data_IF_989126829053
#
_entry.id   IF_989126829053
#
_cell.length_a   1.000
_cell.length_b   1.000
_cell.length_c   1.000
_cell.angle_alpha   90.00
_cell.angle_beta   90.00
_cell.angle_gamma   90.00
#
_symmetry.space_group_name_H-M   'P 1'
#
loop_
_entity.id
_entity.type
_entity.pdbx_description
1 polymer ?
#
# COMPACT_ATOMS: atom_id res chain seq x y z
N UNK A 1 -22.13 6.11 -1.69
CA UNK A 1 -21.27 5.72 -1.49
C UNK A 1 -21.39 3.64 -1.75
N UNK A 2 -20.79 3.28 -2.68
CA UNK A 2 -20.70 1.82 -2.37
C UNK A 2 -20.29 0.96 -1.11
N UNK A 3 -21.32 0.46 -0.20
CA UNK A 3 -21.01 -0.17 0.66
C UNK A 3 -20.45 -1.10 0.70
N UNK A 4 -20.09 -1.72 -0.52
CA UNK A 4 -19.38 -2.57 -0.54
C UNK A 4 -17.79 -2.38 -1.01
N UNK A 5 -17.55 -1.45 -1.10
CA UNK A 5 -16.22 -0.65 -0.79
C UNK A 5 -15.81 -0.67 0.25
N UNK A 6 -16.66 0.07 1.13
CA UNK A 6 -16.12 0.18 2.53
C UNK A 6 -15.97 -0.93 3.39
N UNK A 7 -16.27 -2.28 3.28
CA UNK A 7 -15.83 -3.14 3.71
C UNK A 7 -14.81 -3.78 3.94
N UNK A 8 -13.69 -3.74 2.23
CA UNK A 8 -13.10 -4.37 1.96
C UNK A 8 -11.79 -2.71 2.56
N UNK A 9 -12.04 -1.89 2.39
CA UNK A 9 -11.22 -1.11 3.06
C UNK A 9 -11.18 -1.11 4.55
N UNK A 10 -12.29 -1.71 5.16
CA UNK A 10 -12.23 -1.76 6.65
C UNK A 10 -11.54 -2.78 6.74
N UNK A 11 -11.59 -4.28 6.35
CA UNK A 11 -10.69 -5.12 6.08
C UNK A 11 -9.31 -4.85 6.10
N UNK A 12 -8.50 -4.28 4.79
CA UNK A 12 -7.26 -4.28 4.58
C UNK A 12 -6.65 -3.08 5.64
N UNK A 13 -7.01 -1.99 5.87
CA UNK A 13 -6.89 -1.43 7.45
C UNK A 13 -6.88 -1.97 8.57
N UNK A 14 -7.86 -3.08 9.00
CA UNK A 14 -7.48 -3.83 10.22
C UNK A 14 -6.66 -4.74 9.86
N UNK A 15 -5.93 -5.43 8.52
CA UNK A 15 -4.68 -6.04 7.96
C UNK A 15 -3.52 -5.19 7.70
N UNK A 16 -3.80 -3.78 7.98
CA UNK A 16 -2.30 -2.90 7.48
C UNK A 16 -0.91 -3.71 7.57
N UNK A 17 -0.67 -4.07 8.47
CA UNK A 17 0.82 -4.70 8.68
C UNK A 17 0.92 -6.02 7.79
N UNK A 18 0.12 -6.95 7.65
CA UNK A 18 0.07 -7.78 6.65
C UNK A 18 0.01 -7.63 5.33
N UNK A 19 -0.83 -6.58 5.25
CA UNK A 19 -0.91 -5.99 3.58
C UNK A 19 -0.09 -5.49 3.35
N UNK A 20 0.70 -4.29 3.86
CA UNK A 20 2.15 -4.27 3.50
C UNK A 20 3.07 -4.50 3.39
N UNK A 21 3.42 -5.71 4.23
CA UNK A 21 4.18 -6.81 3.71
C UNK A 21 4.14 -7.35 2.43
N UNK A 22 3.15 -7.92 2.56
CA UNK A 22 2.69 -8.62 1.02
C UNK A 22 2.63 -7.18 -0.51
N UNK A 23 2.62 -6.17 -0.09
CA UNK A 23 3.05 -5.16 -0.51
C UNK A 23 4.64 -5.45 -1.12
N UNK A 24 5.34 -4.89 0.05
CA UNK A 24 6.71 -5.42 -0.08
C UNK A 24 7.38 -6.42 -0.72
N UNK A 25 6.49 -7.78 0.05
CA UNK A 25 7.33 -8.89 -1.01
C UNK A 25 6.82 -8.88 -2.29
N UNK A 26 6.33 -8.18 -3.01
CA UNK A 26 5.97 -8.06 -4.30
C UNK A 26 6.28 -6.83 -5.31
N UNK A 27 6.39 -5.89 -4.51
CA UNK A 27 7.33 -4.91 -4.85
C UNK A 27 8.08 -4.25 -4.49
N UNK A 28 9.03 -3.28 -4.98
CA UNK A 28 10.14 -2.31 -4.71
C UNK A 28 9.64 -1.28 -3.39
N UNK A 29 9.26 -1.55 -2.69
CA UNK A 29 8.40 -0.90 -1.14
C UNK A 29 8.82 -0.90 -0.15
N UNK A 30 10.41 -0.08 0.21
CA UNK A 30 11.33 0.13 1.35
C UNK A 30 10.94 1.63 1.13
N UNK A 31 11.77 1.82 2.88
CA UNK A 31 11.65 3.54 3.61
C UNK A 31 12.06 4.03 2.62
N UNK A 32 11.76 5.35 2.21
CA UNK A 32 11.91 6.46 1.45
C UNK A 32 11.89 6.11 -0.06
N UNK A 33 11.36 4.97 -0.55
CA UNK A 33 11.09 4.35 -1.79
C UNK A 33 9.77 5.27 -2.49
N UNK A 34 9.99 4.89 -4.11
CA UNK A 34 8.83 6.03 -4.64
C UNK A 34 7.74 4.21 -4.88
N UNK A 35 6.72 4.95 -4.65
CA UNK A 35 5.41 3.69 -4.78
C UNK A 35 3.93 4.46 -5.70
N UNK A 36 3.73 4.09 -6.95
CA UNK A 36 2.74 4.33 -7.88
C UNK A 36 1.71 3.84 -7.66
N UNK A 37 0.44 4.53 -8.30
CA UNK A 37 -1.03 4.36 -7.73
C UNK A 37 -1.10 2.80 -8.51
N UNK A 38 -0.70 2.13 -9.50
CA UNK A 38 -0.67 1.42 -10.76
C UNK A 38 -0.57 -0.05 -9.57
N UNK A 39 0.68 -0.12 -9.03
CA UNK A 39 1.32 -1.05 -8.27
C UNK A 39 0.22 -1.09 -7.01
N UNK A 40 0.31 0.10 -6.15
CA UNK A 40 -0.71 0.08 -5.06
C UNK A 40 -2.47 -0.57 -5.81
N UNK A 41 -3.07 -0.38 -6.89
CA UNK A 41 -4.16 -0.58 -7.34
C UNK A 41 -4.09 -2.70 -7.86
N UNK A 42 -2.97 -2.85 -8.22
CA UNK A 42 -2.80 -4.28 -8.61
C UNK A 42 -2.49 -5.10 -7.26
N UNK A 43 -1.86 -4.37 -6.46
CA UNK A 43 -1.76 -4.96 -4.91
C UNK A 43 -2.46 -5.28 -4.18
N UNK A 44 -3.78 -4.42 -3.94
CA UNK A 44 -5.42 -4.37 -3.61
C UNK A 44 -5.69 -5.84 -3.87
N UNK A 45 -6.06 -5.22 -5.62
CA UNK A 45 -6.55 -6.57 -6.31
C UNK A 45 -5.97 -8.10 -5.93
N UNK A 46 -4.33 -8.25 -6.13
CA UNK A 46 -3.94 -9.29 -6.13
C UNK A 46 -3.97 -9.83 -4.66
N UNK A 47 -3.95 -9.23 -3.50
CA UNK A 47 -4.48 -9.10 -2.01
C UNK A 47 -5.83 -10.00 -1.87
N UNK A 48 -6.73 -9.68 -2.47
CA UNK A 48 -7.73 -10.11 -2.36
C UNK A 48 -8.26 -10.77 -2.76
N UNK A 49 -7.69 -11.10 -4.27
CA UNK A 49 -7.75 -12.58 -4.68
C UNK A 49 -7.09 -13.49 -4.27
N UNK A 50 -5.81 -13.31 -3.32
CA UNK A 50 -5.00 -14.14 -2.46
C UNK A 50 -6.11 -14.89 -1.44
N UNK A 51 -7.15 -14.01 -1.13
CA UNK A 51 -7.80 -13.93 -0.26
C UNK A 51 -9.72 -14.72 -0.64
N UNK A 52 -9.20 -15.31 -1.70
CA UNK A 52 -10.95 -15.64 -2.86
C UNK A 52 -11.57 -14.71 -3.12
N UNK A 53 -11.23 -13.56 -2.72
CA UNK A 53 -11.92 -12.20 -3.22
C UNK A 53 -11.90 -11.19 -4.55
N UNK A 54 -12.34 -11.84 -5.29
CA UNK A 54 -12.34 -11.07 -6.77
C UNK A 54 -13.46 -9.57 -6.48
N UNK A 55 -12.71 -8.46 -7.47
CA UNK A 55 -12.89 -7.09 -7.26
C UNK A 55 -13.18 -6.72 -8.80
N UNK A 56 -14.03 -5.97 -9.43
CA UNK A 56 -13.31 -5.21 -10.50
C UNK A 56 -12.85 -4.18 -10.56
N UNK A 57 -12.18 -3.52 -11.53
CA UNK A 57 -11.25 -2.89 -11.31
C UNK A 57 -11.76 -1.23 -10.94
N UNK A 58 -12.85 -1.07 -11.65
CA UNK A 58 -13.70 0.24 -11.30
C UNK A 58 -13.56 0.05 -9.03
N UNK A 59 -14.06 -0.44 -9.06
CA UNK A 59 -14.33 -1.27 -7.12
C UNK A 59 -12.80 -1.29 -6.82
N UNK A 60 -12.04 -1.89 -7.54
CA UNK A 60 -10.40 -1.41 -6.50
C UNK A 60 -9.97 -0.35 -6.62
N UNK A 61 -10.66 0.54 -7.83
CA UNK A 61 -10.65 1.80 -7.76
C UNK A 61 -10.44 2.89 -7.00
N UNK A 62 -11.24 2.25 -6.52
CA UNK A 62 -11.83 3.20 -5.18
C UNK A 62 -11.72 3.03 -3.94
N UNK A 63 -11.18 1.77 -3.91
CA UNK A 63 -10.62 1.14 -2.82
C UNK A 63 -8.98 1.92 -2.34
N UNK A 64 -8.44 1.96 -3.34
CA UNK A 64 -7.34 2.32 -3.74
C UNK A 64 -7.32 4.38 -3.18
N UNK A 65 -8.18 4.48 -3.56
CA UNK A 65 -8.48 6.38 -3.42
C UNK A 65 -8.44 6.60 -1.74
N UNK A 66 -9.52 5.55 -1.39
CA UNK A 66 -9.78 5.61 -0.29
C UNK A 66 -8.62 5.01 0.73
N UNK A 67 -7.94 3.88 0.38
CA UNK A 67 -6.84 3.31 1.15
C UNK A 67 -5.31 4.49 1.57
N UNK A 68 -5.49 5.03 0.34
CA UNK A 68 -4.23 6.13 0.18
C UNK A 68 -4.70 7.05 1.25
N UNK A 69 -5.32 7.48 1.09
CA UNK A 69 -6.22 8.68 2.16
C UNK A 69 -6.04 8.17 3.51
N UNK A 70 -6.16 7.08 3.83
CA UNK A 70 -5.61 6.24 5.04
C UNK A 70 -4.91 6.42 5.64
N UNK A 71 -3.63 6.26 4.58
CA UNK A 71 -2.03 5.85 4.55
C UNK A 71 -1.47 7.26 4.87
N UNK A 72 -1.94 7.92 3.93
CA UNK A 72 -1.65 9.40 3.64
C UNK A 72 -2.04 10.10 5.68
N UNK A 73 -3.18 10.61 5.69
CA UNK A 73 -3.26 10.22 7.69
C UNK A 73 -2.74 10.48 8.41
N UNK A 74 -2.06 8.69 8.13
CA UNK A 74 -1.05 8.15 9.26
C UNK A 74 -0.02 8.12 9.03
N UNK A 75 0.43 8.89 8.08
CA UNK A 75 2.30 9.56 7.41
C UNK A 75 2.94 8.00 7.17
N UNK A 76 2.63 6.62 6.53
CA UNK A 76 3.08 6.03 5.77
C UNK A 76 3.17 6.60 4.34
N UNK A 77 2.40 7.01 3.98
CA UNK A 77 2.68 7.63 2.31
C UNK A 77 2.80 9.13 2.49
N UNK A 78 3.55 9.22 1.63
CA UNK A 78 3.89 11.06 1.50
C UNK A 78 3.59 11.36 -0.04
N UNK A 79 1.92 11.94 -0.17
CA UNK A 79 1.88 12.17 -1.43
C UNK A 79 3.03 12.95 -1.97
N UNK A 80 3.79 12.46 -3.17
CA UNK A 80 4.48 13.54 -3.95
C UNK A 80 3.58 13.90 -5.56
N UNK A 81 2.65 13.12 -5.76
CA UNK A 81 1.82 13.41 -6.99
C UNK A 81 0.44 13.16 -6.80
N UNK A 82 -0.08 13.10 -7.91
CA UNK A 82 -1.89 12.80 -8.43
C UNK A 82 -1.44 11.24 -8.08
N UNK A 83 -0.03 10.10 -8.88
CA UNK A 83 -0.13 8.98 -8.64
C UNK A 83 0.52 8.31 -8.25
N UNK A 84 0.81 8.98 -7.20
CA UNK A 84 2.71 8.47 -6.94
C UNK A 84 2.96 9.14 -5.28
N UNK A 85 3.26 8.18 -4.58
CA UNK A 85 3.46 8.31 -3.32
C UNK A 85 4.76 8.17 -2.59
N UNK A 86 5.88 8.52 -2.02
CA UNK A 86 7.28 8.47 -1.29
C UNK A 86 6.12 7.53 0.36
N UNK A 87 7.39 6.22 0.38
CA UNK A 87 6.60 5.35 1.57
C UNK A 87 7.73 5.97 2.48
N UNK A 88 7.03 6.44 3.97
CA UNK A 88 7.40 6.86 4.94
C UNK A 88 7.39 5.88 6.17
N UNK A 89 7.86 4.81 5.82
CA UNK A 89 7.65 3.76 6.91
C UNK A 89 9.07 2.98 7.16
N UNK A 90 9.47 3.45 8.39
CA UNK A 90 10.93 2.89 9.02
C UNK A 90 11.42 1.50 9.26
N UNK A 91 10.17 0.83 9.47
CA UNK A 91 10.61 -0.82 9.67
C UNK A 91 10.76 -1.33 8.22
N UNK A 92 10.81 -0.73 6.94
CA UNK A 92 11.31 -1.01 5.90
C UNK A 92 12.54 -0.55 5.30
N UNK A 93 13.43 -0.30 6.36
CA UNK A 93 14.46 0.23 5.77
C UNK A 93 15.43 -1.13 5.29
N UNK A 94 16.40 -0.64 4.17
CA UNK A 94 17.31 -1.57 3.71
C UNK A 94 18.75 -1.82 4.13
N UNK A 95 18.66 -0.11 4.94
CA UNK A 95 20.06 -0.13 5.73
C UNK A 95 20.61 -0.65 6.74
N UNK A 96 21.24 -1.79 6.64
CA UNK A 96 22.49 -1.74 7.49
C UNK A 96 23.53 -0.86 8.23
N UNK A 97 23.55 0.03 9.01
CA UNK A 97 24.53 1.14 9.05
C UNK A 97 26.10 0.41 8.61
N UNK A 98 26.37 0.52 7.52
CA UNK A 98 27.37 -0.16 7.18
C UNK A 98 28.61 1.24 7.45
N UNK A 99 29.54 1.34 8.37
CA UNK A 99 30.66 1.93 8.57
C UNK A 99 31.58 1.43 6.80
N UNK A 100 31.57 2.50 5.71
CA UNK A 100 32.09 2.51 4.60
C UNK A 100 33.94 1.96 4.87
N UNK A 101 34.44 2.43 5.64
CA UNK A 101 36.16 1.87 5.87
C UNK A 101 35.81 0.82 6.87
N UNK A 102 35.55 -0.01 6.89
CA UNK A 102 35.31 -1.22 8.22
C UNK A 102 35.86 -2.27 6.66
#
# INVERSE_FOLDING_TARGET
MDKSASKYFVQLKNDQTIFLNFLRAKYPLFHNSNFFFRDFHYGIKRYLEKKGIFVSYAKSENIVKELSMYFESQGIFIRTNDLGWKINYPEFSTQVPGDPFK
#
